data_IF_215128010225
#
_entry.id   IF_215128010225
#
_cell.length_a   1.000
_cell.length_b   1.000
_cell.length_c   1.000
_cell.angle_alpha   90.00
_cell.angle_beta   90.00
_cell.angle_gamma   90.00
#
_symmetry.space_group_name_H-M   'P 1'
#
loop_
_entity.id
_entity.type
_entity.pdbx_description
1 polymer ?
#
# COMPACT_ATOMS: atom_id res chain seq x y z
N UNK A 1 16.32 18.77 25.58
CA UNK A 1 17.63 18.19 25.43
C UNK A 1 17.88 16.77 25.95
N UNK A 2 18.04 16.78 26.97
CA UNK A 2 18.43 14.78 27.90
C UNK A 2 17.08 14.55 27.79
N UNK A 3 15.94 15.81 27.50
CA UNK A 3 14.16 14.75 27.61
C UNK A 3 14.26 14.26 26.22
N UNK A 4 14.96 14.63 25.06
CA UNK A 4 14.57 14.21 23.99
C UNK A 4 15.26 12.63 23.90
N UNK A 5 16.31 12.31 24.39
CA UNK A 5 17.19 11.01 24.39
C UNK A 5 16.62 10.45 25.40
N UNK A 6 16.00 10.67 26.12
CA UNK A 6 14.94 9.76 27.31
C UNK A 6 13.52 9.19 26.43
N UNK A 7 12.95 10.65 25.83
CA UNK A 7 11.85 10.42 25.71
C UNK A 7 11.75 9.46 24.24
N UNK A 8 12.94 9.59 23.84
CA UNK A 8 13.38 8.54 22.34
C UNK A 8 13.37 7.03 22.82
N UNK A 9 14.08 7.00 24.66
CA UNK A 9 14.16 5.39 24.83
C UNK A 9 12.81 4.65 25.86
N UNK A 10 11.97 5.51 26.42
CA UNK A 10 10.92 5.29 26.98
C UNK A 10 10.07 5.15 26.06
N UNK A 11 9.86 5.99 25.22
CA UNK A 11 8.72 5.76 23.67
C UNK A 11 9.12 4.16 23.06
N UNK A 12 10.32 3.90 22.67
CA UNK A 12 10.70 2.23 22.28
C UNK A 12 10.79 1.27 23.00
N UNK A 13 10.77 1.49 24.83
CA UNK A 13 10.53 0.32 25.74
C UNK A 13 9.46 0.04 26.01
N UNK A 14 7.98 1.08 25.18
CA UNK A 14 6.83 0.34 25.77
C UNK A 14 5.89 -0.07 24.35
N UNK A 15 6.18 0.61 23.63
CA UNK A 15 5.32 0.05 21.41
C UNK A 15 5.50 -0.51 21.18
N UNK A 16 4.27 -2.09 21.07
CA UNK A 16 4.09 -2.84 20.06
C UNK A 16 5.42 -2.93 18.65
N UNK A 17 6.40 -3.31 19.16
CA UNK A 17 6.98 -3.43 17.04
C UNK A 17 6.73 -2.69 16.03
N UNK A 18 5.07 -3.16 15.64
CA UNK A 18 4.56 -3.26 14.56
C UNK A 18 4.03 -1.63 14.54
N UNK A 19 3.45 -1.17 15.76
CA UNK A 19 3.13 0.11 15.93
C UNK A 19 4.48 0.95 15.92
N UNK A 20 5.11 1.00 16.17
CA UNK A 20 6.63 1.63 16.01
C UNK A 20 7.02 1.62 14.35
N UNK A 21 6.81 0.74 13.88
CA UNK A 21 6.99 1.21 12.23
C UNK A 21 6.53 1.73 11.47
N UNK A 22 5.21 2.02 12.50
CA UNK A 22 3.86 3.09 11.71
C UNK A 22 4.49 4.63 12.14
N UNK A 23 4.47 4.69 13.75
CA UNK A 23 5.08 6.08 14.18
C UNK A 23 6.98 6.17 12.98
N UNK A 24 7.44 5.32 13.16
CA UNK A 24 8.58 5.59 11.82
C UNK A 24 8.67 6.27 11.25
N UNK A 25 7.82 5.19 10.25
CA UNK A 25 7.18 6.42 8.82
C UNK A 25 6.33 6.84 8.81
N UNK A 26 5.48 7.92 9.80
CA UNK A 26 4.83 8.62 10.15
C UNK A 26 5.93 10.45 10.39
N UNK A 27 6.78 9.65 11.04
CA UNK A 27 7.96 10.66 11.27
C UNK A 27 8.36 11.15 10.62
N UNK A 28 9.06 10.07 9.81
CA UNK A 28 9.85 9.95 8.48
C UNK A 28 9.46 11.11 7.71
N UNK A 29 7.87 11.10 7.42
CA UNK A 29 7.32 12.16 6.48
C UNK A 29 7.62 13.48 6.88
N UNK A 30 6.95 13.67 8.54
CA UNK A 30 7.10 14.83 9.03
C UNK A 30 8.90 15.62 8.56
N UNK A 31 9.63 14.64 8.82
CA UNK A 31 10.70 15.04 8.90
C UNK A 31 11.44 15.14 7.28
N UNK A 32 10.97 15.27 6.56
CA UNK A 32 10.76 14.98 5.12
C UNK A 32 11.39 16.07 4.39
N UNK A 33 10.85 17.61 5.03
CA UNK A 33 11.34 18.70 4.32
C UNK A 33 12.19 19.38 4.87
N UNK A 34 12.57 18.57 5.84
CA UNK A 34 13.55 19.26 6.76
C UNK A 34 15.28 18.76 6.47
N UNK A 35 14.93 16.92 5.82
CA UNK A 35 16.10 16.51 5.31
C UNK A 35 16.39 16.72 3.89
N UNK A 36 15.41 16.45 3.32
CA UNK A 36 16.07 16.97 1.58
C UNK A 36 15.99 18.61 1.48
N UNK A 37 15.93 19.75 2.17
CA UNK A 37 15.93 21.24 1.88
C UNK A 37 17.11 21.69 3.15
N UNK A 38 17.37 20.72 4.01
CA UNK A 38 18.52 21.08 4.84
C UNK A 38 19.87 21.17 4.36
N UNK A 39 19.97 20.28 2.80
CA UNK A 39 20.95 20.01 2.45
C UNK A 39 20.89 21.30 1.74
N UNK A 40 21.50 22.27 1.25
CA UNK A 40 21.60 23.36 0.40
C UNK A 40 22.72 23.31 -0.73
N UNK A 41 21.51 22.10 -1.12
CA UNK A 41 22.01 21.79 -2.94
C UNK A 41 21.67 22.60 -3.59
N UNK A 42 22.74 23.42 -4.59
CA UNK A 42 22.28 23.91 -5.43
C UNK A 42 21.67 23.46 -6.29
N UNK A 43 21.06 21.90 -6.26
CA UNK A 43 19.64 21.36 -7.23
C UNK A 43 18.92 20.56 -6.15
N UNK A 44 17.64 20.98 -5.73
CA UNK A 44 16.73 21.18 -4.71
C UNK A 44 16.20 19.41 -5.50
N UNK A 45 15.82 19.80 -6.32
CA UNK A 45 15.39 18.77 -7.35
C UNK A 45 15.41 17.02 -7.41
N UNK A 46 17.34 17.49 -7.28
CA UNK A 46 18.01 15.86 -7.05
C UNK A 46 17.77 15.27 -5.80
N UNK A 47 17.42 15.97 -4.83
CA UNK A 47 17.67 15.47 -3.40
C UNK A 47 16.48 14.85 -2.81
N UNK A 48 15.11 15.60 -3.48
CA UNK A 48 13.57 15.54 -3.75
C UNK A 48 13.14 14.19 -3.43
N UNK A 49 13.82 13.74 -5.35
CA UNK A 49 13.00 12.16 -5.97
C UNK A 49 14.20 11.69 -4.91
N UNK A 50 15.17 11.21 -4.38
CA UNK A 50 15.78 9.71 -3.28
C UNK A 50 15.06 9.88 -2.32
N UNK A 51 15.17 10.61 -1.53
CA UNK A 51 14.87 10.83 -0.54
C UNK A 51 13.17 10.40 0.09
N UNK A 52 12.20 11.15 -0.77
CA UNK A 52 10.40 10.87 -0.87
C UNK A 52 10.62 9.33 -1.28
N UNK A 53 11.27 8.98 -2.81
CA UNK A 53 11.10 7.77 -2.49
C UNK A 53 11.47 6.65 -1.83
N UNK A 54 12.30 6.99 -0.84
CA UNK A 54 12.57 6.10 0.14
C UNK A 54 11.60 5.88 1.17
N UNK A 55 11.07 7.13 1.40
CA UNK A 55 9.68 6.83 2.35
C UNK A 55 8.44 6.78 1.77
N UNK A 56 8.15 7.07 0.43
CA UNK A 56 7.39 6.17 -0.13
C UNK A 56 7.37 4.65 0.01
N UNK A 57 8.23 4.22 -0.53
CA UNK A 57 8.64 2.46 -0.42
C UNK A 57 8.01 2.07 1.06
N UNK A 58 8.88 2.85 2.31
CA UNK A 58 8.62 2.14 3.55
C UNK A 58 7.00 2.30 3.85
N UNK A 59 6.28 3.67 3.48
CA UNK A 59 5.30 3.66 4.05
C UNK A 59 4.04 3.16 3.04
N UNK A 60 4.53 2.30 1.97
CA UNK A 60 3.54 1.40 0.84
C UNK A 60 3.80 -0.08 1.35
N UNK A 61 5.12 -0.20 2.07
CA UNK A 61 5.80 -1.79 2.22
C UNK A 61 4.86 -1.80 3.09
N UNK A 62 4.78 -0.88 4.56
CA UNK A 62 3.89 -0.91 5.82
C UNK A 62 2.42 -1.03 5.60
N UNK A 63 2.07 -0.74 4.59
CA UNK A 63 0.21 -0.72 4.21
C UNK A 63 0.10 -1.73 3.72
N UNK A 64 0.70 -2.52 2.84
CA UNK A 64 0.74 -3.62 1.78
C UNK A 64 1.19 -4.77 1.89
N UNK A 65 1.81 -5.14 3.36
CA UNK A 65 2.70 -6.09 3.39
C UNK A 65 1.87 -6.72 5.19
N UNK A 66 0.66 -6.57 5.34
CA UNK A 66 -0.10 -6.46 6.09
C UNK A 66 0.24 -7.62 7.34
N UNK A 67 1.73 -7.80 7.95
CA UNK A 67 2.15 -9.05 8.36
C UNK A 67 3.15 -8.53 9.41
N UNK A 68 3.30 -8.89 10.64
CA UNK A 68 4.51 -8.80 11.46
C UNK A 68 6.32 -8.57 11.08
N UNK A 69 6.11 -8.69 9.81
CA UNK A 69 8.12 -8.31 9.44
C UNK A 69 8.20 -7.35 8.31
N UNK A 70 7.74 -6.05 9.44
CA UNK A 70 8.23 -4.84 8.98
C UNK A 70 10.12 -5.18 9.63
N UNK A 71 10.57 -5.14 8.54
CA UNK A 71 12.13 -5.78 8.84
C UNK A 71 12.70 -5.13 10.02
N UNK A 72 13.04 -5.59 11.04
CA UNK A 72 14.05 -4.52 11.95
C UNK A 72 14.89 -3.80 11.29
N UNK A 73 15.35 -4.12 10.39
CA UNK A 73 16.22 -3.04 9.49
C UNK A 73 15.05 -2.00 8.80
N UNK A 74 13.83 -2.10 9.01
CA UNK A 74 13.20 -0.25 8.90
C UNK A 74 12.99 0.69 10.11
N UNK A 75 13.00 -0.31 11.06
CA UNK A 75 12.60 0.08 12.44
C UNK A 75 14.14 0.67 12.89
N UNK A 76 15.56 0.16 12.45
CA UNK A 76 16.60 0.72 12.77
C UNK A 76 17.03 2.06 11.87
N UNK A 77 16.89 1.88 10.45
CA UNK A 77 16.57 3.17 9.90
C UNK A 77 16.04 4.41 10.12
N UNK A 78 15.08 4.03 10.87
CA UNK A 78 14.28 5.64 11.19
C UNK A 78 14.69 5.33 12.85
N UNK A 79 15.27 4.81 13.52
CA UNK A 79 16.14 4.93 14.17
C UNK A 79 16.79 6.06 14.22
N UNK A 80 18.19 5.41 13.28
CA UNK A 80 18.87 6.54 12.25
C UNK A 80 18.91 7.31 12.33
N UNK A 81 17.89 7.97 11.61
CA UNK A 81 16.47 8.98 11.07
C UNK A 81 16.72 9.89 12.28
N UNK A 82 16.15 9.34 12.88
CA UNK A 82 15.37 10.54 14.65
C UNK A 82 16.82 11.03 15.41
N UNK A 83 18.05 9.98 15.55
CA UNK A 83 18.69 9.96 16.28
C UNK A 83 19.64 11.33 14.87
N UNK A 84 19.87 11.11 13.75
CA UNK A 84 20.41 11.78 13.01
C UNK A 84 19.58 13.68 13.15
N UNK A 85 18.60 13.46 13.15
CA UNK A 85 18.07 14.60 13.39
C UNK A 85 18.24 15.22 14.79
N UNK A 86 18.11 14.31 15.74
CA UNK A 86 18.75 15.63 17.16
C UNK A 86 19.87 15.65 17.02
N UNK A 87 20.91 14.40 16.41
CA UNK A 87 22.67 15.03 16.55
C UNK A 87 22.74 16.45 15.68
N UNK A 88 21.83 16.99 14.65
CA UNK A 88 21.84 17.98 13.73
C UNK A 88 21.57 19.40 14.33
N UNK A 89 20.20 18.70 14.97
CA UNK A 89 19.92 19.89 16.37
C UNK A 89 20.75 20.17 16.81
N UNK A 90 21.69 19.21 17.77
CA UNK A 90 22.59 19.56 18.79
C UNK A 90 23.81 20.15 17.71
N UNK A 91 24.54 19.72 17.00
CA UNK A 91 25.47 20.62 15.98
C UNK A 91 24.90 21.54 15.42
N UNK A 92 23.71 22.53 15.24
CA UNK A 92 23.45 23.78 15.09
C UNK A 92 23.47 24.63 16.07
N UNK A 93 23.03 24.07 17.27
CA UNK A 93 23.54 24.82 18.32
C UNK A 93 24.59 25.29 19.02
N UNK A 94 25.65 24.65 18.88
CA UNK A 94 26.98 24.55 18.68
C UNK A 94 27.71 25.84 17.51
N UNK A 95 27.24 25.21 16.33
CA UNK A 95 27.13 26.33 14.93
C UNK A 95 27.25 28.01 15.40
N UNK A 96 25.67 28.25 16.08
CA UNK A 96 25.73 29.56 16.33
C UNK A 96 26.49 30.42 17.08
N UNK A 97 26.94 30.31 17.92
CA UNK A 97 27.84 30.90 18.81
C UNK A 97 29.31 30.93 18.50
N UNK A 98 29.79 29.43 17.27
CA UNK A 98 30.65 30.10 16.76
C UNK A 98 31.01 30.70 15.74
N UNK A 99 30.00 30.74 15.33
CA UNK A 99 29.62 31.86 13.98
C UNK A 99 29.80 33.26 14.66
N UNK A 100 29.03 33.70 15.76
CA UNK A 100 28.79 34.59 16.50
C UNK A 100 30.31 35.17 17.00
N UNK A 101 31.15 34.19 16.98
CA UNK A 101 32.60 34.55 17.88
C UNK A 101 33.49 34.94 16.66
N UNK A 102 33.04 34.03 15.42
CA UNK A 102 33.49 34.61 14.23
C UNK A 102 33.99 35.87 13.60
N UNK A 103 32.23 35.97 13.83
CA UNK A 103 31.83 37.74 13.11
C UNK A 103 32.63 38.40 14.46
N UNK A 104 32.69 38.17 15.56
CA UNK A 104 33.41 39.29 16.40
C UNK A 104 34.59 39.32 16.29
N UNK A 105 35.34 38.13 15.97
CA UNK A 105 36.52 38.23 15.37
C UNK A 105 37.09 38.56 13.86
N UNK A 106 36.34 38.78 13.29
CA UNK A 106 36.36 39.22 11.69
C UNK A 106 37.28 40.69 12.03
N UNK A 107 38.51 40.68 10.73
CA UNK A 107 39.02 41.44 10.38
C UNK A 107 38.55 42.86 9.56
N UNK A 108 37.45 42.25 8.31
CA UNK A 108 36.71 42.86 7.89
C UNK A 108 35.39 42.97 8.26
N UNK A 109 34.35 43.83 7.62
CA UNK A 109 33.46 44.28 7.63
C UNK A 109 32.34 43.38 7.29
N UNK A 110 32.97 42.93 5.77
CA UNK A 110 32.34 41.91 5.36
C UNK A 110 32.22 40.31 5.67
N UNK A 111 33.43 40.24 6.17
CA UNK A 111 33.57 38.78 6.73
C UNK A 111 32.56 39.06 8.47
N UNK A 112 32.70 39.55 9.33
CA UNK A 112 31.73 40.00 9.73
C UNK A 112 30.12 40.28 9.30
N UNK A 113 29.40 41.10 8.84
CA UNK A 113 28.30 40.63 8.53
C UNK A 113 28.17 39.06 7.95
N UNK A 114 28.90 38.65 7.15
CA UNK A 114 28.75 37.10 6.17
C UNK A 114 28.75 35.93 7.49
N UNK A 115 29.26 36.41 8.68
CA UNK A 115 29.60 35.05 9.67
C UNK A 115 28.15 35.86 11.14
N UNK A 116 27.80 36.81 10.91
CA UNK A 116 26.59 37.18 11.80
C UNK A 116 25.34 36.62 11.34
N UNK A 117 25.48 36.81 9.88
CA UNK A 117 24.72 36.10 9.11
C UNK A 117 23.87 34.81 9.11
N UNK A 118 25.05 34.22 9.10
CA UNK A 118 25.86 32.45 9.43
C UNK A 118 24.81 32.22 11.10
N UNK A 119 25.21 33.17 11.55
CA UNK A 119 25.19 32.79 13.31
C UNK A 119 23.71 33.05 13.97
N UNK A 120 22.81 34.07 12.64
CA UNK A 120 21.16 34.15 13.04
C UNK A 120 20.70 33.31 12.88
N UNK A 121 20.88 32.48 10.86
CA UNK A 121 20.52 30.78 10.13
C UNK A 121 20.97 29.75 10.78
N UNK A 122 22.21 29.87 11.80
CA UNK A 122 22.36 28.58 12.38
C UNK A 122 21.47 28.84 14.32
N UNK A 123 21.08 29.68 14.46
CA UNK A 123 20.18 29.58 15.91
C UNK A 123 19.21 29.93 15.18
N UNK A 124 18.55 29.94 14.27
CA UNK A 124 16.98 30.07 13.97
C UNK A 124 16.67 28.74 13.42
N UNK A 125 17.72 27.82 12.87
CA UNK A 125 17.74 26.60 12.59
C UNK A 125 17.88 25.18 13.74
N UNK A 126 18.08 26.01 14.47
CA UNK A 126 18.87 25.25 15.57
C UNK A 126 17.05 25.75 16.58
N UNK A 127 16.08 26.32 16.56
CA UNK A 127 14.99 26.69 17.38
C UNK A 127 14.03 25.71 16.66
N UNK A 128 14.09 26.38 15.29
CA UNK A 128 13.22 25.18 14.21
C UNK A 128 13.62 23.71 14.64
N UNK A 129 14.24 23.22 14.98
CA UNK A 129 14.85 21.91 15.02
C UNK A 129 14.42 21.49 16.44
N UNK A 130 14.53 22.10 16.97
CA UNK A 130 14.07 22.26 18.46
C UNK A 130 12.73 21.46 18.86
N UNK A 131 11.76 23.03 18.08
CA UNK A 131 10.57 22.92 17.82
C UNK A 131 9.40 21.91 17.26
N UNK A 132 10.42 21.48 15.96
CA UNK A 132 10.10 20.22 15.30
C UNK A 132 10.44 18.92 16.17
N UNK A 133 11.38 18.79 16.94
CA UNK A 133 11.78 17.75 17.48
C UNK A 133 10.88 17.44 18.62
N UNK A 134 10.50 18.80 19.71
CA UNK A 134 9.54 18.19 20.73
C UNK A 134 8.28 18.04 20.19
N UNK A 135 7.85 18.77 19.05
CA UNK A 135 6.23 18.35 18.85
C UNK A 135 6.44 16.70 17.87
N UNK A 136 7.21 16.67 17.31
CA UNK A 136 7.71 15.00 17.07
C UNK A 136 7.25 14.02 17.89
N UNK A 137 7.56 13.86 19.14
CA UNK A 137 7.35 13.19 20.03
C UNK A 137 6.36 12.88 20.23
N UNK A 138 5.38 14.43 20.78
CA UNK A 138 4.11 13.79 21.54
C UNK A 138 3.68 13.66 19.99
N UNK A 139 3.85 13.50 18.71
CA UNK A 139 2.37 13.25 17.70
C UNK A 139 2.47 11.65 17.72
N UNK A 140 4.28 11.31 17.63
CA UNK A 140 4.60 10.00 17.41
C UNK A 140 3.90 9.06 18.53
N UNK A 141 4.17 9.57 19.78
CA UNK A 141 2.97 9.12 21.05
C UNK A 141 1.68 8.50 20.57
N UNK A 142 0.48 9.82 20.24
CA UNK A 142 -0.25 9.92 19.76
C UNK A 142 -0.54 9.67 18.19
N UNK A 143 0.18 9.15 17.49
CA UNK A 143 0.40 8.05 16.52
C UNK A 143 0.19 6.55 16.81
N UNK A 144 0.66 6.17 17.86
CA UNK A 144 0.83 4.84 18.46
C UNK A 144 -0.67 4.68 19.09
N UNK A 145 -1.19 5.33 20.18
CA UNK A 145 -2.34 5.56 20.21
C UNK A 145 -3.63 5.29 18.99
N UNK A 146 -3.15 5.91 17.93
CA UNK A 146 -4.66 5.70 17.56
C UNK A 146 -4.10 4.52 16.40
N UNK A 147 -3.17 4.27 16.13
CA UNK A 147 -2.80 2.75 15.35
C UNK A 147 -3.61 1.72 15.96
N UNK A 148 -3.12 1.92 17.50
CA UNK A 148 -3.75 0.53 18.88
C UNK A 148 -5.32 0.77 18.44
N UNK A 149 -5.70 1.81 18.40
CA UNK A 149 -7.03 1.67 18.49
C UNK A 149 -7.92 1.71 17.32
N UNK A 150 -7.21 2.22 15.84
CA UNK A 150 -8.11 2.18 14.89
C UNK A 150 -7.46 1.27 13.48
N UNK A 151 -6.02 1.06 14.03
CA UNK A 151 -5.69 0.40 12.92
C UNK A 151 -4.67 1.35 12.12
N UNK A 152 -3.69 0.91 11.26
CA UNK A 152 -2.90 0.93 10.12
C UNK A 152 -3.25 2.38 8.84
N UNK A 153 -4.63 1.99 8.69
CA UNK A 153 -5.01 3.15 7.37
C UNK A 153 -5.38 4.45 7.86
N UNK A 154 -6.01 4.48 9.18
CA UNK A 154 -6.59 5.22 9.79
C UNK A 154 -5.96 6.56 10.41
N UNK A 155 -4.81 5.65 11.10
CA UNK A 155 -3.19 6.21 11.51
C UNK A 155 -2.61 7.20 10.32
N UNK A 156 -2.32 6.96 9.42
CA UNK A 156 -2.42 7.55 7.94
C UNK A 156 -3.08 8.85 7.44
N UNK A 157 -4.43 8.15 7.37
CA UNK A 157 -5.56 8.99 7.16
C UNK A 157 -5.38 10.29 8.36
N UNK A 158 -4.85 10.25 9.47
CA UNK A 158 -4.41 11.46 10.51
C UNK A 158 -4.01 12.68 9.80
N UNK A 159 -4.39 13.83 10.22
CA UNK A 159 -3.25 14.63 9.17
C UNK A 159 -1.94 14.92 9.75
N UNK A 160 -1.03 14.60 8.79
CA UNK A 160 0.37 14.28 9.74
C UNK A 160 1.40 15.02 10.61
N UNK A 161 0.49 16.77 10.32
CA UNK A 161 1.34 17.66 11.07
C UNK A 161 -0.06 18.41 12.05
N UNK A 162 -0.41 19.03 13.07
CA UNK A 162 -1.05 19.81 13.91
C UNK A 162 -1.25 21.16 13.45
N UNK A 163 -2.37 21.87 12.72
CA UNK A 163 -2.58 23.42 12.84
C UNK A 163 -1.67 24.57 13.62
N UNK A 164 -1.51 23.82 14.56
CA UNK A 164 -0.31 24.07 15.69
C UNK A 164 1.18 24.29 14.98
N UNK A 165 1.60 23.76 14.08
CA UNK A 165 2.80 23.38 13.82
C UNK A 165 3.09 24.37 12.74
N UNK A 166 2.95 25.53 12.73
CA UNK A 166 2.79 26.82 11.44
C UNK A 166 4.12 26.81 11.34
N UNK A 167 5.35 26.64 11.78
CA UNK A 167 6.91 26.52 11.03
C UNK A 167 6.73 25.57 9.96
N UNK A 168 6.28 24.16 10.21
CA UNK A 168 6.68 23.16 9.44
C UNK A 168 5.63 23.58 8.09
N UNK A 169 4.45 23.84 8.42
CA UNK A 169 3.51 24.62 7.45
C UNK A 169 3.55 25.69 6.41
N UNK A 170 4.04 26.42 7.05
CA UNK A 170 4.58 27.73 6.33
C UNK A 170 5.96 26.73 5.42
N UNK A 171 6.99 26.62 5.97
CA UNK A 171 7.94 25.87 5.02
C UNK A 171 7.73 25.29 4.11
N UNK A 172 6.88 24.25 4.65
CA UNK A 172 6.02 23.43 2.91
C UNK A 172 5.61 24.34 1.95
N UNK A 173 4.76 25.08 2.82
CA UNK A 173 4.14 26.36 1.33
C UNK A 173 5.06 27.01 0.52
N UNK A 174 6.03 27.48 1.49
CA UNK A 174 7.38 28.64 0.61
C UNK A 174 7.97 27.32 -0.06
N UNK A 175 8.33 26.35 -0.06
CA UNK A 175 9.06 25.09 -0.89
C UNK A 175 7.93 24.51 -1.70
N UNK A 176 6.67 24.23 -1.27
CA UNK A 176 5.74 23.71 -2.54
C UNK A 176 6.06 25.03 -4.02
N UNK A 177 5.50 26.49 -3.60
CA UNK A 177 5.77 27.79 -4.09
C UNK A 177 7.12 27.53 -5.63
N UNK A 178 8.47 27.24 -4.45
CA UNK A 178 9.74 27.42 -4.83
C UNK A 178 9.63 26.11 -6.17
N UNK A 179 9.23 24.86 -5.91
CA UNK A 179 8.81 23.84 -7.25
C UNK A 179 7.86 24.19 -7.99
N UNK A 180 6.89 24.82 -7.49
CA UNK A 180 5.65 25.14 -8.58
C UNK A 180 6.40 25.97 -9.74
N UNK A 181 7.59 26.30 -9.39
CA UNK A 181 7.70 27.15 -10.92
C UNK A 181 8.89 26.80 -11.58
N UNK A 182 9.26 25.48 -11.38
CA UNK A 182 10.49 24.51 -11.99
C UNK A 182 9.91 23.58 -13.16
N UNK A 183 9.29 22.85 -12.83
CA UNK A 183 8.74 21.96 -13.45
C UNK A 183 7.20 21.31 -13.18
N UNK A 184 6.74 20.56 -14.05
CA UNK A 184 5.75 19.63 -13.69
C UNK A 184 6.51 18.01 -13.48
N UNK A 185 7.43 18.18 -13.30
CA UNK A 185 8.25 16.53 -12.84
C UNK A 185 8.20 16.31 -11.21
N UNK A 186 7.34 17.35 -10.40
CA UNK A 186 7.44 17.30 -8.97
C UNK A 186 5.83 16.99 -8.56
N UNK A 187 5.03 17.48 -10.00
CA UNK A 187 3.52 17.17 -9.58
C UNK A 187 2.98 16.47 -8.46
N UNK A 188 3.66 14.86 -8.68
CA UNK A 188 3.20 14.07 -8.00
C UNK A 188 3.73 13.87 -6.45
N UNK A 189 5.10 14.17 -6.02
CA UNK A 189 5.10 14.07 -4.71
C UNK A 189 5.20 15.16 -3.89
N UNK A 190 4.70 16.52 -4.31
CA UNK A 190 3.50 17.73 -3.78
C UNK A 190 2.00 17.39 -3.48
N UNK A 191 1.51 16.47 -4.33
CA UNK A 191 0.26 15.96 -4.57
C UNK A 191 0.07 15.18 -3.18
N UNK A 192 1.39 14.43 -3.40
CA UNK A 192 1.41 13.12 -2.94
C UNK A 192 1.97 13.21 -0.85
N UNK A 193 2.58 14.55 -0.71
CA UNK A 193 3.21 14.90 0.77
C UNK A 193 1.81 15.75 1.10
N UNK A 194 1.51 16.68 0.54
CA UNK A 194 0.00 17.27 0.63
C UNK A 194 -1.21 16.25 0.83
N UNK A 195 -1.39 15.32 0.25
CA UNK A 195 -2.30 13.96 1.23
C UNK A 195 -2.04 13.35 2.50
N UNK A 196 -0.48 13.72 2.70
CA UNK A 196 -0.70 13.45 3.76
C UNK A 196 -0.88 14.52 5.54
N UNK A 197 -0.73 15.74 5.02
CA UNK A 197 -0.91 16.45 5.81
C UNK A 197 -2.25 16.80 5.59
N UNK A 198 -2.98 16.83 5.24
CA UNK A 198 -4.31 17.09 4.66
C UNK A 198 -5.31 15.39 5.20
N UNK A 199 -4.65 14.72 6.01
CA UNK A 199 -4.91 13.10 5.91
C UNK A 199 -5.47 12.41 5.30
N UNK A 200 -5.56 12.85 3.78
CA UNK A 200 -5.96 12.61 2.52
C UNK A 200 -4.94 11.67 1.89
N UNK A 201 -4.23 10.70 2.03
CA UNK A 201 -3.33 10.31 1.37
C UNK A 201 -3.77 9.38 -0.04
N UNK A 202 -3.29 9.87 -1.29
CA UNK A 202 -3.19 9.17 -2.66
C UNK A 202 -3.57 7.58 -2.30
N UNK A 203 -4.43 7.40 -3.67
CA UNK A 203 -4.56 5.89 -3.40
C UNK A 203 -3.37 5.15 -3.19
N UNK A 204 -3.39 4.10 -2.41
CA UNK A 204 -2.70 3.16 -2.04
C UNK A 204 -2.11 1.84 -3.47
N UNK A 205 -2.78 1.87 -4.16
CA UNK A 205 -2.44 0.92 -5.12
C UNK A 205 -1.51 2.15 -6.40
N UNK A 206 -2.11 3.14 -6.68
CA UNK A 206 -1.07 4.40 -7.22
C UNK A 206 -0.13 4.56 -6.09
N UNK A 207 0.58 4.85 -5.36
CA UNK A 207 1.63 4.82 -4.31
C UNK A 207 2.31 3.58 -4.48
N UNK A 208 1.82 2.70 -4.62
CA UNK A 208 2.77 1.48 -4.59
C UNK A 208 3.20 1.24 -6.35
N UNK A 209 2.30 1.32 -7.20
CA UNK A 209 2.79 1.58 -8.56
C UNK A 209 3.91 2.46 -8.96
N UNK A 210 3.93 3.79 -7.76
CA UNK A 210 4.87 4.54 -8.11
C UNK A 210 6.16 3.80 -7.47
N UNK A 211 5.84 3.10 -6.13
CA UNK A 211 7.26 3.08 -5.58
C UNK A 211 7.93 1.24 -6.26
N UNK A 212 7.46 0.56 -6.86
CA UNK A 212 8.03 0.19 -7.83
C UNK A 212 8.64 -0.17 -8.68
N UNK A 213 8.61 1.29 -9.00
CA UNK A 213 9.12 2.49 -10.61
C UNK A 213 10.58 1.35 -10.46
N UNK A 214 11.11 1.07 -11.55
CA UNK A 214 12.52 0.32 -11.44
C UNK A 214 13.66 1.13 -11.58
N UNK A 215 15.23 1.41 -10.91
CA UNK A 215 15.97 2.18 -10.66
C UNK A 215 16.53 2.58 -12.23
N UNK A 216 16.28 1.82 -13.05
CA UNK A 216 16.97 2.08 -14.36
C UNK A 216 16.05 3.81 -14.36
N UNK A 217 14.97 4.22 -14.29
CA UNK A 217 14.07 5.03 -14.43
C UNK A 217 14.92 6.05 -13.51
N UNK A 218 15.43 6.11 -12.30
CA UNK A 218 15.57 7.01 -10.83
C UNK A 218 17.07 7.21 -11.42
N UNK A 219 17.70 6.25 -11.83
CA UNK A 219 19.51 6.88 -12.48
C UNK A 219 19.09 7.51 -13.82
N UNK A 220 17.97 7.57 -14.70
CA UNK A 220 18.08 8.69 -15.75
C UNK A 220 16.95 9.76 -15.33
N UNK A 221 17.28 10.13 -14.05
CA UNK A 221 16.96 11.44 -14.05
C UNK A 221 15.61 11.44 -13.23
N UNK A 222 15.30 12.87 -12.22
CA UNK A 222 13.58 13.55 -12.33
C UNK A 222 12.85 13.33 -13.29
N UNK A 223 13.17 14.15 -14.61
CA UNK A 223 12.26 13.96 -15.99
C UNK A 223 11.95 12.73 -16.12
N UNK A 224 13.08 11.79 -16.11
CA UNK A 224 12.18 10.06 -16.57
C UNK A 224 11.50 9.41 -15.62
N UNK A 225 11.23 9.86 -14.50
CA UNK A 225 11.10 9.21 -13.51
C UNK A 225 9.45 9.73 -13.28
N UNK A 226 9.26 11.35 -13.65
CA UNK A 226 8.04 11.83 -13.77
C UNK A 226 7.35 11.37 -14.42
N UNK A 227 7.93 11.47 -16.27
CA UNK A 227 6.81 10.96 -17.27
C UNK A 227 6.65 9.02 -16.77
N UNK A 228 7.02 8.65 -16.33
CA UNK A 228 7.19 6.86 -15.89
C UNK A 228 5.58 7.35 -14.61
N UNK A 229 5.78 8.48 -13.87
CA UNK A 229 4.73 8.50 -13.04
C UNK A 229 3.49 9.41 -13.44
N UNK A 230 3.59 9.69 -14.54
CA UNK A 230 2.36 9.62 -15.46
C UNK A 230 2.05 8.71 -15.91
N UNK A 231 2.66 8.27 -16.60
CA UNK A 231 2.19 7.11 -17.25
C UNK A 231 1.55 6.11 -16.57
N UNK A 232 1.71 6.11 -15.16
CA UNK A 232 0.97 4.83 -14.03
C UNK A 232 -0.28 5.72 -13.63
N UNK A 233 -0.14 6.73 -13.77
CA UNK A 233 -1.50 7.63 -13.09
C UNK A 233 -2.50 7.56 -14.78
N UNK A 234 -1.93 7.96 -15.60
CA UNK A 234 -2.64 7.96 -17.00
C UNK A 234 -3.46 6.34 -16.88
N UNK A 235 -2.68 4.94 -16.57
CA UNK A 235 -2.85 4.05 -16.88
C UNK A 235 -3.81 3.51 -15.00
N UNK A 236 -3.97 4.17 -13.85
CA UNK A 236 -4.53 3.97 -13.29
C UNK A 236 -5.66 4.77 -13.54
N UNK A 237 -6.15 6.18 -13.33
CA UNK A 237 -7.17 7.09 -14.20
C UNK A 237 -7.95 6.73 -15.38
N UNK A 238 -6.91 5.69 -16.01
CA UNK A 238 -8.06 4.93 -17.30
C UNK A 238 -9.07 3.60 -16.42
N UNK A 239 -10.07 4.47 -15.52
CA UNK A 239 -11.66 3.83 -15.67
C UNK A 239 -11.53 3.07 -16.79
N UNK A 240 -11.83 1.52 -16.59
CA UNK A 240 -12.02 0.78 -18.01
C UNK A 240 -12.86 1.50 -18.27
N UNK A 241 -12.64 2.50 -19.72
CA UNK A 241 -13.80 2.89 -20.47
C UNK A 241 -14.33 1.65 -21.14
N UNK A 242 -15.37 2.13 -21.60
CA UNK A 242 -16.63 1.03 -22.70
C UNK A 242 -15.69 0.37 -23.59
N UNK A 243 -14.42 0.88 -23.71
CA UNK A 243 -13.52 0.24 -24.91
C UNK A 243 -13.45 -1.40 -24.51
N UNK A 244 -12.97 -1.98 -23.24
CA UNK A 244 -13.05 -2.94 -22.45
C UNK A 244 -14.35 -3.64 -21.92
N UNK A 245 -15.64 -2.90 -22.54
CA UNK A 245 -16.74 -3.52 -22.32
C UNK A 245 -16.62 -5.36 -23.19
N UNK A 246 -17.17 -6.22 -22.32
CA UNK A 246 -17.44 -7.47 -22.82
C UNK A 246 -18.82 -7.70 -22.80
N UNK A 247 -19.52 -7.51 -24.41
CA UNK A 247 -20.65 -7.63 -24.25
C UNK A 247 -21.60 -9.26 -23.92
N UNK A 248 -20.35 -10.08 -24.59
CA UNK A 248 -20.56 -11.39 -24.70
C UNK A 248 -20.57 -12.29 -23.18
N UNK A 249 -20.11 -11.48 -22.24
CA UNK A 249 -19.78 -11.83 -20.64
C UNK A 249 -20.65 -11.08 -19.89
N UNK A 250 -21.42 -10.12 -20.23
CA UNK A 250 -22.04 -9.11 -19.28
C UNK A 250 -23.55 -10.09 -18.99
N UNK A 251 -23.96 -9.70 -18.22
CA UNK A 251 -25.14 -10.41 -17.46
C UNK A 251 -26.45 -9.56 -18.05
N UNK A 252 -27.50 -10.66 -17.94
CA UNK A 252 -28.61 -10.11 -18.74
C UNK A 252 -29.34 -9.18 -18.37
N UNK A 253 -29.25 -8.85 -16.26
CA UNK A 253 -29.86 -7.95 -15.58
C UNK A 253 -28.83 -8.23 -14.72
N UNK A 254 -29.02 -6.87 -13.29
CA UNK A 254 -28.06 -6.58 -12.35
C UNK A 254 -29.04 -6.82 -11.29
N UNK A 255 -30.38 -6.13 -11.41
CA UNK A 255 -31.75 -5.86 -10.49
C UNK A 255 -31.26 -6.22 -9.24
N UNK A 256 -30.73 -7.96 -9.12
CA UNK A 256 -31.15 -8.82 -7.57
C UNK A 256 -30.12 -7.92 -6.86
N UNK A 257 -29.15 -7.30 -7.65
CA UNK A 257 -27.43 -6.98 -6.43
C UNK A 257 -28.01 -5.59 -5.82
N UNK A 258 -28.84 -5.00 -6.22
CA UNK A 258 -29.07 -3.78 -5.78
C UNK A 258 -30.29 -4.17 -4.81
N UNK A 259 -31.14 -4.96 -5.31
CA UNK A 259 -32.36 -5.43 -4.07
C UNK A 259 -31.61 -6.64 -2.89
N UNK A 260 -30.29 -7.17 -3.11
CA UNK A 260 -29.70 -7.74 -2.26
C UNK A 260 -28.12 -7.21 -1.85
N UNK A 261 -28.26 -5.87 -1.76
CA UNK A 261 -27.04 -4.76 -1.66
C UNK A 261 -26.22 -5.09 -0.57
N UNK A 262 -26.61 -5.63 0.65
CA UNK A 262 -25.67 -5.89 1.82
C UNK A 262 -25.23 -7.56 1.50
N UNK A 263 -25.50 -8.75 1.36
CA UNK A 263 -25.22 -9.35 1.11
C UNK A 263 -24.40 -9.25 0.01
N UNK A 264 -25.12 -8.97 -1.23
CA UNK A 264 -23.59 -8.21 -2.69
C UNK A 264 -22.93 -8.01 -2.16
N UNK A 265 -22.63 -7.10 -1.60
CA UNK A 265 -21.23 -6.03 -0.88
C UNK A 265 -20.21 -7.19 -0.10
N UNK A 266 -20.33 -8.13 1.01
CA UNK A 266 -20.47 -8.60 2.17
C UNK A 266 -19.43 -9.51 1.17
N UNK A 267 -20.42 -10.19 0.55
CA UNK A 267 -19.97 -11.29 -0.68
C UNK A 267 -18.54 -11.08 -1.81
N UNK A 268 -19.19 -9.94 -2.41
CA UNK A 268 -17.81 -9.37 -3.21
C UNK A 268 -16.42 -9.22 -2.34
N UNK A 269 -16.73 -8.26 -1.51
CA UNK A 269 -15.42 -7.88 -0.24
C UNK A 269 -14.78 -9.35 0.15
N UNK A 270 -15.88 -10.44 1.03
CA UNK A 270 -14.77 -11.57 1.27
C UNK A 270 -14.28 -12.08 0.45
N UNK A 271 -15.14 -12.70 -0.78
CA UNK A 271 -14.19 -13.00 -1.94
C UNK A 271 -12.72 -12.73 -2.49
N UNK A 272 -13.00 -11.01 -2.54
CA UNK A 272 -11.63 -10.48 -3.03
C UNK A 272 -10.50 -10.77 -2.16
N UNK A 273 -11.09 -10.31 -0.85
CA UNK A 273 -9.88 -10.55 0.56
C UNK A 273 -9.62 -11.77 0.15
N UNK A 274 -10.66 -13.18 0.31
CA UNK A 274 -9.94 -14.54 -0.41
C UNK A 274 -8.81 -14.57 -1.59
N UNK A 275 -9.32 -13.64 -2.17
CA UNK A 275 -8.37 -14.06 -3.34
C UNK A 275 -7.31 -13.73 -2.92
N UNK A 276 -7.16 -12.28 -2.33
CA UNK A 276 -5.64 -11.76 -2.19
C UNK A 276 -4.61 -12.10 -1.50
N UNK A 277 -5.49 -12.92 -0.35
CA UNK A 277 -4.47 -13.70 0.90
C UNK A 277 -4.01 -14.84 0.28
N UNK A 278 -4.56 -15.90 -0.68
CA UNK A 278 -4.10 -16.54 -1.88
C UNK A 278 -3.29 -16.30 -2.30
N UNK A 279 -2.89 -15.60 -2.83
CA UNK A 279 -1.77 -14.85 -3.68
C UNK A 279 -1.04 -14.41 -2.97
N UNK A 280 -0.93 -13.46 -1.90
CA UNK A 280 -0.10 -13.25 -0.77
C UNK A 280 0.47 -14.55 -0.05
N UNK A 281 -0.25 -15.33 0.34
CA UNK A 281 0.30 -17.29 0.92
C UNK A 281 1.09 -17.69 -0.12
N UNK A 282 0.84 -17.41 -1.16
CA UNK A 282 1.73 -17.74 -2.85
C UNK A 282 2.69 -17.52 -2.70
N UNK A 283 3.30 -16.09 -2.85
CA UNK A 283 4.35 -15.15 -2.78
C UNK A 283 5.26 -15.34 -1.31
N UNK A 284 4.72 -15.81 0.00
CA UNK A 284 5.12 -15.87 1.05
C UNK A 284 5.64 -17.71 1.38
N UNK A 285 4.81 -18.54 0.68
CA UNK A 285 5.64 -19.98 0.36
C UNK A 285 6.29 -19.80 -0.60
N UNK A 286 6.55 -19.49 -1.87
CA UNK A 286 7.62 -19.51 -3.28
C UNK A 286 8.68 -18.49 -3.03
N UNK A 287 8.21 -17.40 -2.15
CA UNK A 287 9.39 -16.39 -2.57
C UNK A 287 9.42 -16.00 -4.01
N UNK A 288 8.54 -16.19 -4.82
CA UNK A 288 8.46 -15.47 -5.87
C UNK A 288 7.49 -14.20 -6.08
N UNK A 289 8.35 -13.40 -6.90
CA UNK A 289 7.49 -12.27 -6.81
C UNK A 289 6.24 -11.89 -8.10
N UNK A 290 6.31 -12.79 -8.76
CA UNK A 290 4.63 -12.89 -9.80
C UNK A 290 4.14 -14.61 -9.87
N UNK A 291 2.95 -14.46 -10.10
CA UNK A 291 2.02 -15.83 -10.34
C UNK A 291 2.48 -16.06 -11.84
N UNK A 292 2.72 -17.63 -11.54
CA UNK A 292 2.65 -18.32 -12.76
C UNK A 292 1.98 -17.59 -14.01
N UNK A 293 2.05 -17.71 -15.02
CA UNK A 293 1.36 -16.97 -16.38
C UNK A 293 0.08 -17.75 -16.26
N UNK A 294 0.14 -19.23 -16.10
CA UNK A 294 -1.70 -19.63 -16.15
C UNK A 294 -2.15 -19.34 -14.78
N UNK A 295 -1.71 -18.38 -13.84
CA UNK A 295 -2.32 -18.00 -12.92
C UNK A 295 -2.47 -16.76 -12.91
N UNK A 296 -1.79 -15.67 -13.78
CA UNK A 296 -2.14 -14.73 -13.95
C UNK A 296 -3.37 -13.39 -13.99
N UNK A 297 -4.65 -14.51 -14.35
CA UNK A 297 -5.40 -13.74 -14.17
C UNK A 297 -6.29 -13.70 -13.08
N UNK A 298 -5.61 -14.33 -11.90
CA UNK A 298 -6.13 -14.28 -10.27
C UNK A 298 -6.09 -12.95 -10.13
N UNK A 299 -4.86 -12.10 -10.54
CA UNK A 299 -3.85 -10.94 -9.58
C UNK A 299 -5.14 -10.03 -10.17
N UNK A 300 -5.83 -9.71 -11.31
CA UNK A 300 -6.98 -8.83 -11.57
C UNK A 300 -8.11 -9.05 -10.46
N UNK A 301 -8.59 -9.85 -10.10
CA UNK A 301 -10.22 -10.35 -9.68
C UNK A 301 -10.37 -9.68 -8.31
N UNK A 302 -9.34 -9.28 -7.63
CA UNK A 302 -9.95 -8.39 -6.22
C UNK A 302 -10.52 -6.74 -6.54
N UNK A 303 -9.46 -6.34 -7.66
CA UNK A 303 -9.81 -5.23 -8.12
C UNK A 303 -11.05 -5.18 -9.01
N UNK A 304 -11.42 -6.31 -9.73
CA UNK A 304 -12.73 -6.34 -10.60
C UNK A 304 -14.09 -6.37 -9.25
N UNK A 305 -13.31 -7.27 -8.31
CA UNK A 305 -14.73 -7.82 -7.59
C UNK A 305 -15.18 -6.29 -6.80
N UNK A 306 -13.83 -5.72 -6.52
CA UNK A 306 -14.35 -4.11 -5.52
C UNK A 306 -14.79 -3.01 -6.05
N UNK A 307 -14.26 -3.25 -7.90
CA UNK A 307 -15.00 -2.24 -8.81
C UNK A 307 -16.67 -2.53 -8.76
N UNK A 308 -16.82 -3.82 -9.04
CA UNK A 308 -18.72 -3.99 -8.53
C UNK A 308 -19.21 -3.74 -7.70
N UNK A 309 -18.33 -4.08 -6.60
CA UNK A 309 -18.97 -3.37 -4.92
C UNK A 309 -19.25 -1.81 -4.89
N UNK A 310 -17.77 -0.92 -5.61
CA UNK A 310 -17.87 0.04 -5.06
C UNK A 310 -19.20 0.57 -5.91
N UNK A 311 -19.69 0.03 -7.28
CA UNK A 311 -21.02 0.80 -8.01
C UNK A 311 -22.10 0.71 -7.03
N UNK A 312 -22.20 -1.44 -6.70
CA UNK A 312 -23.38 -1.32 -5.93
C UNK A 312 -23.36 -0.21 -4.86
N UNK A 313 -22.72 -0.28 -4.66
CA UNK A 313 -22.42 0.90 -3.17
C UNK A 313 -23.05 2.31 -3.35
N UNK A 314 -22.36 2.99 -4.80
CA UNK A 314 -22.45 4.07 -5.23
C UNK A 314 -24.16 4.11 -5.41
N UNK A 315 -24.60 3.53 -6.20
CA UNK A 315 -26.24 3.50 -6.89
C UNK A 315 -26.84 3.66 -5.34
N UNK A 316 -28.54 4.86 -5.69
CA UNK A 316 -28.95 5.51 -4.67
C UNK A 316 -29.81 4.47 -3.87
N UNK A 317 -29.97 4.26 -2.62
CA UNK A 317 -30.69 3.93 -1.99
C UNK A 317 -31.86 3.62 -2.33
N UNK A 318 -32.67 4.83 -2.69
CA UNK A 318 -34.06 4.69 -2.78
C UNK A 318 -34.08 5.16 -3.86
N UNK A 319 -35.53 4.62 -4.59
CA UNK A 319 -35.32 5.37 -6.27
C UNK A 319 -35.12 4.42 -7.18
N UNK A 320 -35.37 5.36 -8.21
CA UNK A 320 -34.64 3.98 -9.48
C UNK A 320 -33.61 4.45 -9.93
N UNK A 321 -32.91 3.40 -10.23
CA UNK A 321 -31.49 3.08 -10.11
C UNK A 321 -31.24 3.56 -11.17
N UNK A 322 -30.21 4.73 -11.68
CA UNK A 322 -29.65 5.39 -13.09
C UNK A 322 -29.94 4.21 -13.87
N UNK A 323 -29.99 4.19 -15.08
CA UNK A 323 -29.60 3.43 -16.10
C UNK A 323 -27.85 3.46 -16.49
N UNK A 324 -27.39 4.52 -16.59
CA UNK A 324 -25.56 4.69 -16.38
C UNK A 324 -25.21 3.96 -15.43
N UNK A 325 -25.73 3.31 -14.07
CA UNK A 325 -25.56 2.63 -12.99
C UNK A 325 -24.94 1.41 -13.54
N UNK A 326 -26.70 0.72 -13.92
CA UNK A 326 -26.82 -0.42 -14.03
C UNK A 326 -26.15 -0.73 -15.65
N UNK A 327 -25.92 0.07 -16.55
CA UNK A 327 -25.18 -0.12 -17.43
C UNK A 327 -23.79 -0.29 -17.18
N UNK A 328 -22.70 0.35 -15.87
CA UNK A 328 -21.43 0.12 -15.34
C UNK A 328 -21.55 -1.07 -14.42
N UNK A 329 -22.55 -0.95 -14.13
CA UNK A 329 -22.25 -2.75 -13.02
C UNK A 329 -22.30 -3.25 -13.83
N UNK A 330 -23.31 -3.78 -15.44
CA UNK A 330 -23.17 -4.94 -16.18
C UNK A 330 -21.95 -4.87 -16.45
N UNK A 331 -21.24 -4.13 -17.55
CA UNK A 331 -19.69 -3.53 -17.94
C UNK A 331 -18.76 -4.08 -16.69
N UNK A 332 -18.92 -3.68 -15.54
CA UNK A 332 -17.97 -4.23 -14.61
C UNK A 332 -18.09 -6.06 -14.10
N UNK A 333 -19.16 -6.48 -14.37
CA UNK A 333 -19.94 -7.82 -14.15
C UNK A 333 -18.63 -8.71 -15.63
N UNK A 334 -19.00 -8.05 -16.14
CA UNK A 334 -18.40 -8.53 -17.44
C UNK A 334 -17.54 -8.96 -18.18
N UNK A 335 -16.59 -8.24 -17.24
CA UNK A 335 -14.64 -7.40 -17.27
C UNK A 335 -14.66 -8.74 -16.14
N UNK A 336 -14.86 -9.08 -14.76
CA UNK A 336 -15.16 -10.17 -14.04
C UNK A 336 -15.30 -11.42 -14.98
N UNK A 337 -16.12 -11.95 -15.50
CA UNK A 337 -16.19 -12.77 -16.00
C UNK A 337 -15.59 -13.31 -17.15
N UNK A 338 -15.16 -12.02 -18.22
CA UNK A 338 -13.96 -12.27 -19.29
C UNK A 338 -13.11 -12.97 -18.40
N UNK A 339 -12.21 -11.95 -17.10
CA UNK A 339 -11.38 -12.42 -16.73
C UNK A 339 -11.19 -14.23 -15.94
N UNK A 340 -12.48 -14.52 -15.54
CA UNK A 340 -12.40 -15.86 -15.40
C UNK A 340 -12.88 -16.46 -16.32
N UNK A 341 -13.44 -16.43 -17.29
CA UNK A 341 -13.01 -16.94 -18.55
C UNK A 341 -11.48 -17.17 -19.10
N UNK A 342 -11.02 -16.16 -18.95
CA UNK A 342 -9.62 -16.12 -19.40
C UNK A 342 -8.75 -17.52 -18.76
N UNK A 343 -9.30 -16.85 -17.50
CA UNK A 343 -8.48 -18.11 -16.10
C UNK A 343 -8.52 -19.51 -16.53
N UNK A 344 -9.67 -19.87 -17.04
CA UNK A 344 -10.38 -21.00 -17.10
C UNK A 344 -9.38 -21.46 -18.91
N UNK A 345 -9.43 -20.82 -19.54
CA UNK A 345 -9.05 -20.69 -20.87
C UNK A 345 -7.24 -21.56 -20.61
N UNK A 346 -6.34 -20.33 -19.50
CA UNK A 346 -5.20 -20.80 -19.26
C UNK A 346 -5.00 -21.66 -18.77
N UNK A 347 -5.86 -22.14 -17.56
CA UNK A 347 -5.87 -23.59 -17.21
C UNK A 347 -6.33 -24.89 -17.52
N UNK A 348 -6.81 -24.26 -18.87
CA UNK A 348 -7.11 -25.43 -20.06
C UNK A 348 -5.40 -26.20 -20.62
N UNK A 349 -5.06 -24.82 -21.07
CA UNK A 349 -3.91 -24.75 -21.71
C UNK A 349 -2.68 -25.27 -21.13
N UNK A 350 -2.70 -24.79 -19.66
CA UNK A 350 -1.20 -25.48 -18.82
C UNK A 350 -1.73 -27.13 -18.48
N UNK A 351 -3.05 -27.53 -18.62
CA UNK A 351 -2.98 -28.94 -18.22
C UNK A 351 -2.88 -29.67 -19.30
N UNK A 352 -3.04 -28.95 -20.77
CA UNK A 352 -2.35 -30.09 -21.87
C UNK A 352 -0.76 -29.85 -22.18
N UNK A 353 -0.53 -29.28 -21.65
CA UNK A 353 1.06 -28.73 -22.03
C UNK A 353 1.55 -30.46 -21.72
N UNK A 354 3.10 -30.77 -22.39
CA UNK A 354 3.62 -31.40 -22.65
C UNK A 354 4.76 -31.23 -22.43
N UNK A 355 6.34 -31.25 -21.76
CA UNK A 355 6.00 -31.37 -20.17
C UNK A 355 5.53 -30.22 -19.50
N UNK A 356 4.92 -30.96 -17.86
CA UNK A 356 3.76 -29.80 -17.76
C UNK A 356 4.68 -28.73 -17.18
N UNK A 357 4.19 -27.52 -17.25
CA UNK A 357 5.10 -26.50 -16.86
C UNK A 357 4.81 -26.30 -15.48
N UNK A 358 4.44 -26.94 -14.70
CA UNK A 358 4.93 -26.68 -13.19
C UNK A 358 5.71 -27.97 -13.14
N UNK A 359 6.55 -27.73 -12.32
CA UNK A 359 7.63 -29.25 -11.34
C UNK A 359 6.67 -29.73 -10.03
N UNK A 360 7.10 -30.96 -10.12
CA UNK A 360 6.36 -31.49 -8.90
C UNK A 360 6.37 -30.76 -7.58
N UNK A 361 7.59 -30.21 -7.36
CA UNK A 361 7.91 -29.53 -6.34
C UNK A 361 6.68 -28.11 -5.97
N UNK A 362 7.03 -27.66 -6.94
CA UNK A 362 6.05 -26.65 -7.20
C UNK A 362 4.48 -26.46 -7.36
N UNK A 363 3.92 -27.72 -7.79
CA UNK A 363 2.76 -28.08 -7.53
C UNK A 363 2.20 -28.45 -6.52
N UNK A 364 2.97 -29.04 -5.58
CA UNK A 364 2.65 -28.86 -4.16
C UNK A 364 2.94 -27.92 -3.26
N UNK A 365 3.27 -27.13 -3.53
CA UNK A 365 3.49 -25.55 -3.02
C UNK A 365 2.15 -24.41 -3.54
N UNK A 366 2.30 -24.75 -4.52
CA UNK A 366 0.79 -24.46 -5.55
C UNK A 366 -0.46 -24.70 -4.67
N UNK A 367 -0.58 -26.14 -4.35
CA UNK A 367 -1.39 -27.18 -4.41
C UNK A 367 -2.02 -26.38 -2.62
N UNK A 368 -1.15 -26.05 -1.81
CA UNK A 368 -1.56 -25.56 -0.04
C UNK A 368 -1.62 -23.96 -0.35
N UNK A 369 -2.19 -22.86 -1.59
CA UNK A 369 -2.13 -22.18 -1.67
C UNK A 369 -3.18 -21.77 -2.69
N UNK A 370 -2.71 -21.49 -4.06
CA UNK A 370 -3.85 -21.14 -5.18
C UNK A 370 -4.36 -22.00 -5.99
N UNK A 371 -3.83 -23.55 -5.35
CA UNK A 371 -4.38 -25.11 -5.61
C UNK A 371 -5.82 -25.29 -4.61
N UNK A 372 -5.90 -24.40 -3.74
CA UNK A 372 -7.02 -24.87 -2.81
C UNK A 372 -8.46 -25.03 -3.39
N UNK A 373 -8.55 -26.00 -3.47
CA UNK A 373 -10.07 -26.03 -4.03
C UNK A 373 -11.55 -25.11 -3.35
N UNK A 374 -11.23 -24.42 -2.08
CA UNK A 374 -11.87 -23.82 -1.37
C UNK A 374 -12.00 -22.17 -2.07
N UNK A 375 -10.77 -21.72 -2.74
CA UNK A 375 -10.96 -20.80 -2.84
C UNK A 375 -11.30 -20.72 -4.57
N UNK A 376 -11.29 -21.51 -5.83
CA UNK A 376 -12.33 -21.87 -6.66
C UNK A 376 -13.75 -22.13 -6.50
N UNK A 377 -14.49 -22.92 -5.40
CA UNK A 377 -15.74 -23.29 -5.37
C UNK A 377 -16.13 -21.65 -4.77
N UNK A 378 -15.31 -21.03 -3.70
CA UNK A 378 -15.64 -19.60 -3.55
C UNK A 378 -15.73 -18.89 -4.72
N UNK A 379 -14.84 -18.68 -5.50
CA UNK A 379 -14.56 -17.94 -6.79
C UNK A 379 -16.02 -17.81 -7.91
N UNK A 380 -16.42 -19.50 -7.81
CA UNK A 380 -17.10 -19.46 -8.92
C UNK A 380 -18.43 -19.27 -8.20
N UNK A 381 -18.85 -19.47 -6.32
CA UNK A 381 -20.45 -19.54 -6.29
C UNK A 381 -20.42 -17.39 -6.06
N UNK A 382 -19.74 -16.62 -5.84
CA UNK A 382 -19.31 -15.48 -5.84
C UNK A 382 -19.83 -14.86 -7.18
N UNK A 383 -19.32 -15.33 -8.51
CA UNK A 383 -19.54 -14.95 -9.40
C UNK A 383 -20.42 -15.43 -9.89
N UNK A 384 -21.53 -16.51 -9.24
CA UNK A 384 -22.88 -17.11 -10.07
C UNK A 384 -24.10 -16.22 -8.88
N UNK A 385 -23.45 -15.78 -7.96
CA UNK A 385 -24.30 -14.67 -7.49
C UNK A 385 -24.50 -13.48 -8.23
N UNK A 386 -23.02 -12.96 -8.70
CA UNK A 386 -23.34 -11.71 -9.16
C UNK A 386 -23.45 -11.80 -10.71
N UNK A 387 -23.51 -12.89 -11.13
CA UNK A 387 -23.77 -12.86 -12.86
C UNK A 387 -25.30 -13.23 -12.91
N UNK A 388 -26.02 -14.08 -12.31
CA UNK A 388 -27.04 -14.56 -12.71
C UNK A 388 -27.06 -15.62 -13.51
N UNK A 389 -26.15 -16.09 -13.95
CA UNK A 389 -26.14 -16.92 -14.87
C UNK A 389 -25.83 -18.44 -14.37
N UNK A 390 -27.53 -19.48 -14.24
CA UNK A 390 -26.68 -20.85 -13.43
C UNK A 390 -25.83 -21.58 -13.99
N UNK A 391 -26.52 -21.91 -15.39
CA UNK A 391 -26.18 -22.93 -16.17
C UNK A 391 -24.81 -22.22 -16.56
N UNK A 392 -24.29 -21.15 -17.11
CA UNK A 392 -22.76 -20.75 -17.64
C UNK A 392 -22.15 -21.56 -16.25
N UNK A 393 -22.50 -20.90 -14.85
CA UNK A 393 -21.52 -20.98 -13.93
C UNK A 393 -21.54 -22.25 -13.33
N UNK A 394 -22.47 -23.24 -13.37
CA UNK A 394 -22.01 -24.58 -13.08
C UNK A 394 -20.87 -25.57 -14.15
N UNK A 395 -21.24 -25.21 -15.08
CA UNK A 395 -20.45 -25.74 -16.16
C UNK A 395 -18.54 -24.82 -16.46
N UNK A 396 -18.51 -23.54 -15.86
CA UNK A 396 -17.21 -23.13 -15.43
C UNK A 396 -16.70 -23.37 -14.16
N UNK A 397 -17.89 -24.16 -13.12
CA UNK A 397 -16.88 -24.65 -11.63
C UNK A 397 -16.54 -26.01 -12.34
N UNK A 398 -17.14 -26.72 -12.95
CA UNK A 398 -16.81 -28.17 -13.35
C UNK A 398 -15.13 -28.44 -14.25
N UNK A 399 -15.67 -27.51 -14.90
CA UNK A 399 -14.20 -27.35 -15.70
C UNK A 399 -13.61 -26.53 -15.14
N UNK A 400 -13.54 -25.41 -14.27
CA UNK A 400 -11.61 -25.03 -13.56
C UNK A 400 -11.91 -25.92 -12.69
N UNK A 401 -12.44 -26.54 -12.10
CA UNK A 401 -12.21 -27.82 -10.92
C UNK A 401 -11.82 -28.75 -11.63
N UNK A 402 -12.14 -29.20 -13.12
CA UNK A 402 -11.09 -30.55 -13.31
C UNK A 402 -9.34 -30.33 -13.98
N UNK A 403 -10.27 -28.75 -14.25
CA UNK A 403 -8.25 -28.34 -15.01
C UNK A 403 -7.32 -28.45 -13.61
N UNK A 404 -8.09 -27.54 -12.32
CA UNK A 404 -7.07 -27.52 -11.33
C UNK A 404 -6.72 -29.18 -11.12
N UNK A 405 -7.68 -30.23 -11.08
CA UNK A 405 -7.42 -31.06 -10.48
C UNK A 405 -5.78 -31.61 -11.25
N UNK A 406 -5.86 -31.53 -12.68
CA UNK A 406 -5.06 -32.31 -13.83
C UNK A 406 -3.97 -31.47 -13.26
N UNK A 407 -3.79 -30.42 -12.91
CA UNK A 407 -2.75 -29.50 -12.78
C UNK A 407 -1.79 -29.97 -11.72
N UNK A 408 -2.69 -29.67 -10.28
CA UNK A 408 -2.55 -29.82 -9.02
C UNK A 408 -2.42 -31.32 -8.30
N UNK A 409 -3.43 -32.20 -9.35
CA UNK A 409 -3.63 -33.51 -8.28
C UNK A 409 -4.90 -33.28 -7.09
N UNK A 410 -5.16 -34.78 -6.56
CA UNK A 410 -5.68 -34.76 -5.82
C UNK A 410 -4.86 -34.35 -4.43
N UNK A 411 -4.84 -32.64 -4.41
CA UNK A 411 -4.70 -32.21 -2.79
C UNK A 411 -5.35 -33.18 -1.83
N UNK A 412 -5.33 -33.87 -1.24
CA UNK A 412 -5.57 -34.21 -0.19
C UNK A 412 -6.71 -33.88 0.68
N UNK A 413 -7.46 -33.41 1.38
CA UNK A 413 -7.98 -32.92 2.59
C UNK A 413 -7.50 -33.40 3.61
N UNK A 414 -6.93 -32.16 4.54
CA UNK A 414 -6.36 -32.72 5.63
C UNK A 414 -6.50 -33.75 6.54
N UNK A 415 -8.05 -34.01 6.37
CA UNK A 415 -9.05 -35.10 7.01
C UNK A 415 -8.79 -35.87 6.57
N UNK A 416 -8.06 -36.35 5.33
CA UNK A 416 -7.97 -38.33 5.21
C UNK A 416 -6.89 -38.26 6.42
N UNK A 417 -6.10 -38.32 7.12
CA UNK A 417 -4.93 -38.64 8.03
C UNK A 417 -5.66 -39.15 9.07
N UNK A 418 -6.54 -38.37 10.00
CA UNK A 418 -6.92 -38.38 11.12
C UNK A 418 -8.31 -39.23 11.46
N UNK A 419 -8.66 -40.47 11.04
CA UNK A 419 -10.48 -41.48 11.45
C UNK A 419 -10.08 -42.81 11.24
N UNK A 420 -8.90 -43.01 11.61
CA UNK A 420 -8.66 -44.84 12.56
C UNK A 420 -8.95 -44.47 13.32
N UNK A 421 -9.69 -43.98 14.71
CA UNK A 421 -10.41 -44.43 15.79
C UNK A 421 -11.44 -45.24 15.32
N UNK A 422 -11.01 -46.43 16.13
CA UNK A 422 -12.16 -48.02 16.07
C UNK A 422 -13.18 -47.76 16.19
N UNK A 423 -14.34 -47.87 15.35
CA UNK A 423 -15.87 -48.19 15.48
C UNK A 423 -16.38 -48.75 17.07
N UNK A 424 -15.05 -49.18 17.69
CA UNK A 424 -15.96 -50.14 18.75
C UNK A 424 -15.66 -49.42 20.37
N UNK A 425 -15.07 -48.23 20.03
CA UNK A 425 -15.10 -46.98 21.20
C UNK A 425 -16.19 -45.95 21.67
N UNK A 426 -16.77 -45.96 20.29
CA UNK A 426 -18.85 -45.12 20.16
C UNK A 426 -19.32 -45.68 20.82
N UNK A 427 -19.40 -46.99 20.41
CA UNK A 427 -20.76 -47.89 20.93
C UNK A 427 -20.97 -47.75 22.39
N UNK A 428 -19.20 -47.75 22.95
CA UNK A 428 -19.42 -47.55 24.43
C UNK A 428 -19.87 -46.56 25.26
N UNK A 429 -19.87 -45.12 24.50
CA UNK A 429 -20.58 -44.21 25.35
C UNK A 429 -21.77 -43.58 25.03
N UNK A 430 -22.60 -44.57 24.24
CA UNK A 430 -23.99 -43.78 24.48
C UNK A 430 -25.14 -44.62 25.24
N UNK A 431 -24.67 -45.65 26.10
CA UNK A 431 -25.06 -46.35 27.19
C UNK A 431 -25.14 -45.62 28.39
N UNK A 432 -25.62 -44.35 28.69
CA UNK A 432 -25.82 -43.31 29.97
C UNK A 432 -27.32 -42.52 29.95
#
# INVERSE_FOLDING_TARGET
MRDLKQADAELWETIPEDTMAVIAARTALRLLPNTSFGKLSRNPALNITHDFRQVLIQVVSLVKESGATASKAQLELVRATLRGTIDVVDELKHKAPYYAAKSAAAVTVADAAHFAVSAQQAAKAADISEQVSSSIVDLALEDGRVEQQKGLTDCFAKPLLPSTATYLLNFWEETRASISGSSTAFSFWRDWYQGFLDGKPLDWDLQHRVALIDDTFWDAGPEAVAAEIERIRAEFSRQPSGEDRFPKHEPKSVSHLFDNRVIASASLQGLAEQVTHSIERFHAETGANALPEALEPLTALPALLLAVNSTIQKAPHEGIIPSETEDQLRAEIGRLNAKVAQLQEELRQASDSKPSVFSDAFKKQLGTSLGDWKLYAALCTGIWFVSGDIEGMQRRLEDISHYRDMIFGEVSSPSGAALTHSTAEIEAAIEI
#
